data_IF_597312649749
#
_entry.id   IF_597312649749
#
_cell.length_a   1.000
_cell.length_b   1.000
_cell.length_c   1.000
_cell.angle_alpha   90.00
_cell.angle_beta   90.00
_cell.angle_gamma   90.00
#
_symmetry.space_group_name_H-M   'P 1'
#
loop_
_entity.id
_entity.type
_entity.pdbx_description
1 polymer ?
#
# COMPACT_ATOMS: atom_id res chain seq x y z
N UNK A 1 5.16 -43.13 -70.63
CA UNK A 1 4.09 -43.88 -70.76
C UNK A 1 3.69 -44.69 -69.37
N UNK A 2 3.39 -45.12 -68.93
CA UNK A 2 2.12 -44.13 -67.87
C UNK A 2 2.78 -43.93 -66.18
N UNK A 3 1.92 -42.80 -65.62
CA UNK A 3 1.44 -43.26 -64.26
C UNK A 3 2.37 -42.44 -63.49
N UNK A 4 2.59 -42.50 -62.22
CA UNK A 4 1.58 -41.24 -61.54
C UNK A 4 2.11 -40.57 -60.47
N UNK A 5 2.09 -39.14 -60.40
CA UNK A 5 2.27 -38.29 -59.21
C UNK A 5 1.35 -38.52 -58.48
N UNK A 6 1.97 -38.51 -57.34
CA UNK A 6 1.27 -38.54 -55.90
C UNK A 6 1.99 -37.17 -55.36
N UNK A 7 0.88 -36.09 -55.30
CA UNK A 7 1.32 -34.98 -54.88
C UNK A 7 0.38 -35.05 -53.35
N UNK A 8 1.26 -35.08 -52.34
CA UNK A 8 1.18 -35.24 -51.04
C UNK A 8 1.51 -33.90 -50.22
N UNK A 9 -0.51 -33.40 -50.84
CA UNK A 9 -0.88 -31.98 -50.02
C UNK A 9 -0.53 -31.94 -48.11
N UNK A 10 0.53 -31.10 -48.58
CA UNK A 10 0.62 -31.10 -47.03
C UNK A 10 -0.08 -29.67 -46.24
N UNK A 11 -1.07 -29.93 -45.93
CA UNK A 11 -2.18 -28.87 -45.43
C UNK A 11 -1.52 -27.89 -44.28
N UNK A 12 -0.95 -27.22 -44.15
CA UNK A 12 -0.36 -26.84 -43.36
C UNK A 12 -1.81 -25.86 -42.16
N UNK A 13 -1.99 -26.50 -41.46
CA UNK A 13 -3.21 -25.71 -40.52
C UNK A 13 -2.18 -24.93 -39.76
N UNK A 14 -2.73 -23.65 -39.78
CA UNK A 14 -2.12 -22.27 -39.33
C UNK A 14 -3.62 -22.28 -37.62
N UNK A 15 -2.50 -23.12 -36.47
CA UNK A 15 -2.94 -23.00 -35.13
C UNK A 15 -2.92 -21.94 -35.11
N UNK A 16 -4.44 -20.87 -35.35
CA UNK A 16 -4.56 -19.26 -34.39
C UNK A 16 -4.58 -19.41 -33.12
N UNK A 17 -3.29 -19.42 -32.21
CA UNK A 17 -3.62 -19.20 -31.12
C UNK A 17 -4.14 -17.90 -30.76
N UNK A 18 -5.33 -18.08 -31.09
CA UNK A 18 -6.43 -16.27 -29.79
C UNK A 18 -5.98 -16.29 -28.76
N UNK A 19 -4.73 -15.97 -28.03
CA UNK A 19 -4.23 -15.02 -26.91
C UNK A 19 -5.44 -14.27 -26.45
N UNK A 20 -6.35 -14.94 -26.08
CA UNK A 20 -7.37 -14.45 -24.87
C UNK A 20 -6.64 -14.17 -23.86
N UNK A 21 -6.12 -12.53 -24.41
CA UNK A 21 -5.56 -12.12 -22.64
C UNK A 21 -6.78 -11.86 -22.09
N UNK A 22 -5.86 -12.34 -21.14
CA UNK A 22 -7.22 -12.51 -19.43
C UNK A 22 -7.18 -10.70 -19.52
N UNK A 23 -8.77 -10.29 -19.28
CA UNK A 23 -9.33 -9.18 -18.93
C UNK A 23 -8.40 -9.07 -17.81
N UNK A 24 -7.50 -7.95 -17.74
CA UNK A 24 -6.92 -7.91 -16.83
C UNK A 24 -7.86 -6.54 -15.59
N UNK A 25 -8.50 -8.19 -14.84
CA UNK A 25 -9.36 -7.61 -13.72
C UNK A 25 -8.43 -6.46 -12.60
N UNK A 26 -9.07 -4.76 -12.59
CA UNK A 26 -8.02 -3.94 -12.06
C UNK A 26 -7.70 -4.91 -10.67
N UNK A 27 -6.67 -5.16 -10.38
CA UNK A 27 -6.01 -5.61 -9.12
C UNK A 27 -6.60 -4.78 -7.73
N UNK A 28 -7.35 -5.52 -7.07
CA UNK A 28 -8.36 -5.25 -6.07
C UNK A 28 -7.41 -4.36 -5.14
N UNK A 29 -7.30 -3.24 -5.06
CA UNK A 29 -6.75 -2.20 -3.87
C UNK A 29 -7.15 -3.04 -2.84
N UNK A 30 -5.61 -3.10 -1.99
CA UNK A 30 -6.10 -3.81 -0.68
C UNK A 30 -6.02 -2.87 0.01
N UNK A 31 -6.87 -2.88 1.42
CA UNK A 31 -7.06 -2.03 2.16
C UNK A 31 -5.99 -2.00 2.75
N UNK A 32 -5.73 -0.51 4.13
CA UNK A 32 -5.07 -0.65 4.72
C UNK A 32 -5.04 -0.96 5.93
N UNK A 33 -6.76 -1.49 6.11
CA UNK A 33 -6.74 -2.43 7.07
C UNK A 33 -6.33 -3.79 7.17
N UNK A 34 -6.75 -4.15 5.95
CA UNK A 34 -6.71 -5.75 5.34
C UNK A 34 -4.94 -6.45 5.63
N UNK A 35 -4.11 -5.41 5.37
CA UNK A 35 -2.96 -5.92 5.34
C UNK A 35 -2.86 -5.20 7.03
N UNK A 36 -3.00 -4.11 7.74
CA UNK A 36 -2.27 -4.10 9.28
C UNK A 36 -2.76 -5.72 9.94
N UNK A 37 -4.13 -6.11 9.27
CA UNK A 37 -4.88 -7.34 9.78
C UNK A 37 -4.29 -8.72 9.60
N UNK A 38 -3.61 -8.88 8.41
CA UNK A 38 -2.49 -9.67 7.92
C UNK A 38 -1.21 -9.72 8.76
N UNK A 39 -0.42 -8.62 8.89
CA UNK A 39 0.82 -8.08 9.63
C UNK A 39 0.55 -8.66 11.11
N UNK A 40 -0.61 -8.25 11.82
CA UNK A 40 -1.11 -8.29 12.67
C UNK A 40 -1.12 -9.69 13.64
N UNK A 41 -2.05 -10.40 12.53
CA UNK A 41 -2.14 -11.48 12.60
C UNK A 41 -0.67 -12.13 12.53
N UNK A 42 0.32 -12.43 11.73
CA UNK A 42 1.79 -12.58 11.55
C UNK A 42 2.43 -12.69 12.74
N UNK A 43 2.46 -11.21 13.22
CA UNK A 43 3.01 -11.00 14.45
C UNK A 43 2.90 -11.40 15.79
N UNK A 44 1.34 -11.69 16.01
CA UNK A 44 0.88 -12.20 16.81
C UNK A 44 0.97 -13.99 16.72
N UNK A 45 0.99 -14.16 16.12
CA UNK A 45 1.00 -15.80 15.67
C UNK A 45 2.86 -16.04 15.78
N UNK A 46 4.07 -15.27 15.90
CA UNK A 46 5.20 -15.13 15.95
C UNK A 46 5.25 -15.19 17.60
N UNK A 47 4.70 -14.14 18.33
CA UNK A 47 4.14 -14.12 19.53
C UNK A 47 3.90 -15.52 20.16
N UNK A 48 2.83 -15.96 19.99
CA UNK A 48 2.32 -17.07 20.16
C UNK A 48 3.14 -18.41 20.24
N UNK A 49 4.06 -18.34 19.33
CA UNK A 49 5.18 -19.95 19.01
C UNK A 49 6.43 -19.64 20.35
N UNK A 50 6.56 -18.51 20.58
CA UNK A 50 7.33 -18.05 21.82
C UNK A 50 7.00 -17.87 22.70
N UNK A 51 5.87 -17.77 22.89
CA UNK A 51 4.92 -17.50 24.69
C UNK A 51 4.95 -18.59 25.30
N UNK A 52 5.49 -18.89 26.13
CA UNK A 52 5.14 -19.96 27.41
C UNK A 52 3.91 -19.62 28.11
N UNK A 53 3.23 -18.46 27.86
CA UNK A 53 2.65 -17.95 28.80
C UNK A 53 1.13 -17.52 28.27
N UNK A 54 0.10 -18.25 29.21
CA UNK A 54 -1.18 -18.57 29.09
C UNK A 54 -1.98 -17.42 29.07
N UNK A 55 -1.64 -16.35 29.25
CA UNK A 55 -2.02 -14.92 29.70
C UNK A 55 -1.10 -13.69 29.31
N UNK A 56 -1.54 -12.64 28.95
CA UNK A 56 -0.53 -11.60 28.56
C UNK A 56 -0.99 -10.20 28.70
N UNK A 57 -0.69 -9.18 29.41
CA UNK A 57 -0.74 -8.06 29.47
C UNK A 57 -0.38 -7.41 27.96
N UNK A 58 -1.68 -6.29 27.32
CA UNK A 58 -0.83 -5.74 26.53
C UNK A 58 -0.97 -4.14 26.67
N UNK A 59 0.22 -3.40 26.06
CA UNK A 59 0.41 -1.93 26.81
C UNK A 59 0.83 -1.41 25.13
N UNK A 60 0.46 -0.13 25.08
CA UNK A 60 -0.23 0.70 25.86
C UNK A 60 -1.92 0.47 25.44
N UNK A 61 -2.83 0.39 26.39
CA UNK A 61 -3.87 0.52 26.58
C UNK A 61 -4.99 1.75 24.84
N UNK A 62 -4.27 2.48 25.27
CA UNK A 62 -4.63 3.58 24.13
C UNK A 62 -4.26 3.48 22.92
N UNK A 63 -3.66 2.14 22.36
CA UNK A 63 -3.38 1.86 21.16
C UNK A 63 -4.55 2.00 20.28
N UNK A 64 -4.57 2.29 19.05
CA UNK A 64 -5.60 1.79 17.78
C UNK A 64 -5.08 0.38 17.61
N UNK A 65 -4.48 -0.11 18.24
CA UNK A 65 -4.22 -1.32 17.32
C UNK A 65 -4.69 -2.56 18.49
N UNK A 66 -4.56 -2.17 19.80
CA UNK A 66 -4.81 -2.82 20.60
C UNK A 66 -5.60 -3.96 20.44
N UNK A 67 -6.88 -3.72 20.01
CA UNK A 67 -8.32 -4.66 19.72
C UNK A 67 -7.65 -5.18 18.85
N UNK A 68 -7.32 -4.91 17.66
CA UNK A 68 -6.85 -5.95 16.94
C UNK A 68 -5.65 -6.99 17.37
N UNK A 69 -4.34 -6.46 18.32
CA UNK A 69 -4.04 -7.27 18.94
C UNK A 69 -4.17 -8.75 20.01
N UNK A 70 -5.45 -7.62 20.83
CA UNK A 70 -6.08 -8.90 21.72
C UNK A 70 -6.97 -9.35 20.97
N UNK A 71 -7.94 -9.31 19.99
CA UNK A 71 -8.57 -10.14 18.79
C UNK A 71 -7.98 -11.20 18.89
N UNK A 72 -6.19 -11.49 17.82
CA UNK A 72 -5.71 -11.96 17.53
C UNK A 72 -5.34 -13.00 18.85
N UNK A 73 -4.87 -12.30 19.79
CA UNK A 73 -4.39 -13.32 20.83
C UNK A 73 -5.32 -13.82 21.33
N UNK A 74 -7.07 -13.63 21.56
CA UNK A 74 -7.71 -14.60 21.95
C UNK A 74 -8.04 -15.23 21.34
N UNK A 75 -8.07 -15.31 20.03
CA UNK A 75 -8.20 -16.47 18.76
C UNK A 75 -7.44 -17.56 18.92
N UNK A 76 -6.20 -17.04 19.25
CA UNK A 76 -4.88 -18.29 19.58
C UNK A 76 -4.93 -18.53 20.97
N UNK A 77 -6.12 -18.57 21.80
CA UNK A 77 -6.32 -19.27 23.36
C UNK A 77 -5.70 -17.99 24.20
N UNK A 78 -4.53 -17.38 23.73
CA UNK A 78 -4.28 -16.38 25.05
C UNK A 78 -4.76 -15.41 25.51
N UNK A 79 -5.24 -15.59 26.79
CA UNK A 79 -5.79 -14.95 27.56
C UNK A 79 -5.34 -13.27 27.94
N UNK A 80 -5.89 -12.31 27.43
CA UNK A 80 -5.56 -10.73 27.93
C UNK A 80 -6.10 -10.02 29.30
N UNK A 81 -4.93 -10.05 30.16
CA UNK A 81 -5.58 -9.26 31.36
C UNK A 81 -4.42 -8.03 31.70
N UNK A 82 -5.25 -7.52 32.36
CA UNK A 82 -4.66 -6.34 32.79
C UNK A 82 -3.30 -6.38 33.63
N UNK A 83 -3.22 -7.21 34.63
CA UNK A 83 -1.73 -7.94 35.23
C UNK A 83 -1.26 -9.41 34.67
N UNK A 84 -0.34 -9.59 34.05
CA UNK A 84 -0.24 -11.03 33.96
C UNK A 84 1.39 -10.89 34.06
N UNK A 85 1.97 -12.27 34.19
CA UNK A 85 3.30 -12.30 34.29
C UNK A 85 4.13 -12.00 33.39
N UNK A 86 3.77 -12.16 31.59
CA UNK A 86 4.31 -11.90 30.65
C UNK A 86 3.45 -10.29 30.07
N UNK A 87 4.23 -9.57 29.06
CA UNK A 87 3.60 -8.16 28.58
C UNK A 87 4.17 -8.09 27.15
N UNK A 88 2.75 -7.53 26.54
CA UNK A 88 3.22 -7.67 25.11
C UNK A 88 3.11 -6.14 25.12
N UNK A 89 3.93 -5.48 24.76
CA UNK A 89 3.69 -3.63 24.14
C UNK A 89 4.08 -3.84 22.74
N UNK A 90 3.20 -3.03 22.52
CA UNK A 90 3.04 -2.42 20.77
C UNK A 90 3.44 -1.21 20.84
N UNK A 91 4.69 -1.36 20.22
CA UNK A 91 6.04 -0.42 20.04
C UNK A 91 5.47 0.47 18.55
N UNK A 92 5.27 -0.26 17.47
CA UNK A 92 4.79 0.43 16.39
C UNK A 92 3.38 -0.38 15.59
N UNK A 93 2.47 0.54 15.47
CA UNK A 93 1.52 -0.01 14.05
C UNK A 93 0.90 0.81 13.49
N UNK A 94 1.14 1.32 11.99
CA UNK A 94 1.40 2.38 11.45
C UNK A 94 1.27 2.04 10.03
N UNK A 95 0.45 2.58 9.20
CA UNK A 95 1.11 2.78 7.97
C UNK A 95 1.48 4.38 7.55
N UNK A 96 2.59 4.15 6.66
CA UNK A 96 3.47 5.22 6.06
C UNK A 96 3.24 5.50 4.36
N UNK A 97 3.14 6.62 4.14
CA UNK A 97 3.22 6.70 2.44
C UNK A 97 4.42 7.26 2.57
N UNK A 98 5.94 7.35 1.51
CA UNK A 98 6.93 7.19 0.95
C UNK A 98 6.58 8.53 0.20
N UNK A 99 7.75 9.31 0.05
CA UNK A 99 8.01 10.14 -0.92
C UNK A 99 8.93 9.65 -2.28
N UNK A 100 9.28 8.37 -2.27
CA UNK A 100 10.04 7.84 -3.32
C UNK A 100 9.50 6.59 -4.14
N UNK A 101 8.51 7.17 -5.11
CA UNK A 101 7.90 6.44 -5.70
C UNK A 101 7.78 6.52 -7.26
N UNK A 102 7.79 5.19 -8.27
CA UNK A 102 8.66 5.19 -9.50
C UNK A 102 7.90 6.05 -10.71
N UNK A 103 6.68 6.70 -10.07
CA UNK A 103 6.12 7.82 -11.26
C UNK A 103 5.83 8.53 -10.28
N UNK A 104 5.27 9.65 -10.64
CA UNK A 104 4.58 10.97 -10.09
C UNK A 104 3.56 11.31 -9.51
N UNK A 105 2.74 10.20 -10.41
CA UNK A 105 0.91 9.78 -9.84
C UNK A 105 1.13 8.14 -8.96
N UNK A 106 2.12 7.86 -8.44
CA UNK A 106 2.26 6.83 -7.70
C UNK A 106 2.98 6.95 -5.87
N UNK A 107 2.71 6.59 -5.35
CA UNK A 107 3.08 6.10 -4.05
C UNK A 107 3.48 5.12 -3.00
N UNK A 108 4.52 5.30 -2.72
CA UNK A 108 5.47 3.64 -2.00
C UNK A 108 4.04 3.73 -0.87
N UNK A 109 3.79 3.11 -0.07
CA UNK A 109 2.75 2.30 1.27
C UNK A 109 3.27 1.71 1.92
N UNK A 110 3.85 2.13 3.12
CA UNK A 110 4.44 0.77 3.87
C UNK A 110 3.87 0.53 5.09
N UNK A 111 3.39 -0.68 5.36
CA UNK A 111 2.59 -0.98 6.53
C UNK A 111 3.95 -1.85 7.30
N UNK A 112 3.58 -1.48 9.35
CA UNK A 112 4.53 -2.06 9.88
C UNK A 112 3.47 -2.00 11.21
N UNK A 113 3.80 -3.63 11.50
CA UNK A 113 3.23 -3.68 13.12
C UNK A 113 4.15 -4.25 13.88
N UNK A 114 4.94 -3.46 14.67
CA UNK A 114 5.93 -4.17 15.47
C UNK A 114 5.69 -4.24 16.99
N UNK A 115 5.82 -5.33 17.57
CA UNK A 115 5.33 -5.82 18.91
C UNK A 115 6.46 -6.20 20.03
N UNK A 116 6.28 -6.09 20.86
CA UNK A 116 7.58 -6.41 22.20
C UNK A 116 7.51 -7.16 22.68
N UNK A 117 7.55 -8.26 22.85
CA UNK A 117 7.59 -9.47 24.26
C UNK A 117 8.31 -9.27 25.42
N UNK A 118 7.52 -8.73 26.14
CA UNK A 118 8.41 -9.17 27.59
C UNK A 118 8.11 -10.00 28.83
N UNK A 119 9.57 -10.15 28.87
CA UNK A 119 9.56 -11.50 30.17
C UNK A 119 10.39 -11.14 31.01
N UNK A 120 10.29 -11.78 32.45
CA UNK A 120 11.35 -11.08 33.81
C UNK A 120 12.55 -10.98 33.03
N UNK A 121 13.18 -11.76 32.41
CA UNK A 121 14.22 -12.05 31.96
C UNK A 121 14.59 -11.73 30.60
N UNK A 122 13.97 -11.49 29.64
CA UNK A 122 13.88 -11.80 28.15
C UNK A 122 13.12 -10.72 27.61
N UNK A 123 13.35 -9.59 26.42
CA UNK A 123 12.80 -8.83 25.54
C UNK A 123 12.57 -9.45 24.03
N UNK A 124 12.15 -9.97 23.42
CA UNK A 124 11.96 -9.76 22.11
C UNK A 124 10.53 -9.17 21.55
N UNK A 125 11.80 -8.81 20.00
CA UNK A 125 10.77 -7.71 19.47
C UNK A 125 10.53 -8.36 18.27
N UNK A 126 9.17 -8.61 18.06
CA UNK A 126 8.87 -8.59 16.48
C UNK A 126 8.31 -8.03 15.39
N UNK A 127 8.84 -7.37 14.78
CA UNK A 127 8.86 -6.37 13.33
C UNK A 127 8.44 -7.30 11.73
N UNK A 128 6.94 -7.17 11.50
CA UNK A 128 6.70 -7.25 10.41
C UNK A 128 6.16 -5.82 9.50
N UNK A 129 7.14 -5.69 8.40
CA UNK A 129 6.22 -4.76 7.49
C UNK A 129 6.26 -5.76 5.82
N UNK A 130 5.04 -4.46 5.39
CA UNK A 130 5.02 -4.87 3.93
C UNK A 130 4.81 -3.43 3.06
N UNK A 131 5.23 -3.43 2.32
CA UNK A 131 5.60 -2.36 1.00
C UNK A 131 4.67 -2.89 -0.15
N UNK A 132 4.39 -1.59 -0.55
CA UNK A 132 3.55 -1.27 -2.13
C UNK A 132 3.17 -0.50 -2.71
N UNK A 133 3.18 -0.24 -4.00
CA UNK A 133 3.27 1.09 -4.77
C UNK A 133 1.69 1.47 -5.21
N UNK A 134 1.11 2.19 -4.27
CA UNK A 134 -0.06 2.64 -4.99
C UNK A 134 -0.61 3.69 -5.99
N UNK A 135 -1.51 3.94 -6.62
CA UNK A 135 -1.90 5.08 -7.02
C UNK A 135 -2.35 6.36 -6.36
N UNK A 136 -1.64 7.33 -6.25
CA UNK A 136 -2.53 8.23 -5.43
C UNK A 136 -3.79 8.94 -5.33
N UNK A 137 -4.44 8.24 -6.95
CA UNK A 137 -6.04 8.45 -6.63
C UNK A 137 -6.29 7.14 -6.27
N UNK A 138 -6.02 6.25 -6.09
CA UNK A 138 -6.46 4.96 -5.29
C UNK A 138 -5.81 5.05 -3.41
N UNK A 139 -5.83 5.96 -2.86
CA UNK A 139 -5.31 6.08 -1.36
C UNK A 139 -6.82 6.18 -1.07
N UNK A 140 -7.88 7.04 -1.30
CA UNK A 140 -8.82 7.21 -0.85
C UNK A 140 -9.74 5.73 -0.68
N UNK A 141 -9.73 5.00 -1.38
CA UNK A 141 -10.17 3.36 -1.51
C UNK A 141 -9.50 2.58 -0.61
N UNK A 142 -7.85 2.76 -0.22
CA UNK A 142 -6.93 1.93 0.63
C UNK A 142 -7.43 2.32 1.95
N UNK A 143 -7.51 3.66 2.40
CA UNK A 143 -8.04 4.02 3.87
C UNK A 143 -9.98 4.00 3.75
N UNK A 144 -9.48 3.38 5.85
CA UNK A 144 -11.22 3.51 6.14
C UNK A 144 -11.04 4.64 6.80
N UNK A 145 -12.28 5.89 6.27
CA UNK A 145 -11.96 7.28 7.04
C UNK A 145 -12.78 6.92 8.85
N UNK A 146 -13.07 6.00 9.03
CA UNK A 146 -13.58 5.56 10.44
C UNK A 146 -12.56 5.10 11.31
N UNK A 147 -11.15 4.87 10.99
CA UNK A 147 -10.11 4.13 11.92
C UNK A 147 -8.85 4.88 11.57
N UNK A 148 -8.39 5.58 12.70
CA UNK A 148 -7.26 6.12 12.87
C UNK A 148 -5.83 5.57 12.78
N UNK A 149 -6.45 4.31 12.91
CA UNK A 149 -5.26 3.26 12.09
C UNK A 149 -4.72 2.89 11.32
N UNK A 150 -6.02 3.29 10.07
CA UNK A 150 -5.70 3.00 8.56
C UNK A 150 -5.40 4.22 8.23
N UNK A 151 -5.22 5.91 8.79
CA UNK A 151 -5.08 7.10 8.04
C UNK A 151 -3.64 6.96 8.11
N UNK A 152 -3.37 7.65 7.48
CA UNK A 152 -1.42 8.59 7.38
C UNK A 152 -1.66 9.62 6.48
N UNK A 153 -0.34 10.72 6.71
CA UNK A 153 -0.32 11.65 6.37
C UNK A 153 0.37 11.33 4.76
N UNK A 154 -0.83 12.19 4.17
CA UNK A 154 -0.06 11.67 2.34
C UNK A 154 1.18 13.05 2.20
N UNK A 155 1.93 12.54 1.98
CA UNK A 155 3.12 13.77 1.22
C UNK A 155 2.43 14.34 -0.10
N UNK A 156 2.46 15.72 -0.23
CA UNK A 156 2.34 16.49 -1.62
C UNK A 156 2.76 15.70 -2.91
N UNK A 157 1.85 15.73 -3.74
CA UNK A 157 2.56 15.66 -5.11
C UNK A 157 3.86 15.70 -5.59
N UNK A 158 5.20 15.55 -5.93
CA UNK A 158 5.97 15.95 -6.05
C UNK A 158 6.06 17.20 -7.69
N UNK A 159 6.66 18.40 -7.47
CA UNK A 159 6.26 19.79 -8.25
C UNK A 159 7.66 19.10 -9.06
N UNK A 160 7.08 19.33 -10.37
CA UNK A 160 7.86 19.57 -11.96
C UNK A 160 8.60 20.57 -11.76
N UNK A 161 9.72 20.95 -12.81
CA UNK A 161 10.07 21.93 -13.04
C UNK A 161 9.33 22.73 -13.72
N UNK A 162 8.95 22.10 -14.82
CA UNK A 162 7.52 22.61 -16.15
C UNK A 162 6.20 23.37 -14.93
N UNK A 163 5.82 22.96 -13.89
CA UNK A 163 5.16 23.51 -12.96
C UNK A 163 6.16 24.74 -12.09
N UNK A 164 7.17 25.11 -11.79
CA UNK A 164 8.09 25.30 -11.02
C UNK A 164 8.44 26.63 -11.95
N UNK A 165 8.56 26.76 -13.31
CA UNK A 165 9.15 27.44 -14.10
C UNK A 165 8.89 28.23 -15.22
N UNK A 166 7.53 26.65 -15.75
CA UNK A 166 7.27 27.41 -17.32
C UNK A 166 5.95 27.61 -17.37
N UNK A 167 5.17 27.42 -16.13
CA UNK A 167 3.49 27.96 -15.68
C UNK A 167 3.82 29.10 -15.45
N UNK A 168 4.67 30.12 -14.78
CA UNK A 168 4.56 31.40 -14.43
C UNK A 168 5.02 32.42 -15.77
N UNK A 169 6.30 31.61 -16.71
CA UNK A 169 6.55 32.43 -17.82
C UNK A 169 4.75 32.58 -18.49
N UNK A 170 4.24 31.50 -19.34
CA UNK A 170 3.24 31.83 -19.65
C UNK A 170 2.27 32.79 -19.32
N UNK A 171 2.02 32.37 -18.03
CA UNK A 171 0.95 33.61 -17.67
C UNK A 171 1.36 34.75 -17.80
N UNK A 172 2.91 35.60 -17.70
CA UNK A 172 3.30 36.37 -17.97
C UNK A 172 3.41 36.62 -19.43
N UNK A 173 3.58 36.01 -20.36
CA UNK A 173 4.12 36.06 -21.58
C UNK A 173 2.67 36.21 -22.20
N UNK A 174 1.25 35.17 -21.77
CA UNK A 174 -0.03 35.59 -22.32
C UNK A 174 -0.96 36.92 -21.39
N UNK A 175 -0.43 37.41 -20.79
CA UNK A 175 -1.20 38.88 -20.18
C UNK A 175 -0.57 39.98 -20.98
N UNK A 176 0.96 39.91 -21.58
CA UNK A 176 1.81 40.57 -21.68
C UNK A 176 1.23 40.63 -23.33
N UNK A 177 1.34 40.03 -24.07
CA UNK A 177 0.64 39.81 -25.39
C UNK A 177 -0.86 40.16 -25.80
N UNK A 178 -1.59 39.87 -24.67
CA UNK A 178 -3.11 40.56 -24.62
C UNK A 178 -3.21 41.81 -24.19
N UNK A 179 -2.39 42.54 -23.39
CA UNK A 179 -2.11 43.83 -23.19
C UNK A 179 -1.45 44.67 -24.48
N UNK A 180 -0.61 44.32 -25.63
CA UNK A 180 -0.17 44.37 -26.59
C UNK A 180 -1.51 44.30 -27.23
N UNK A 181 -2.32 43.93 -27.50
CA UNK A 181 -3.55 43.20 -28.60
C UNK A 181 -4.35 44.21 -27.98
N UNK A 182 -4.34 44.48 -26.84
CA UNK A 182 -5.50 45.42 -26.47
C UNK A 182 -4.95 47.25 -26.97
N UNK A 183 -3.53 47.42 -26.47
CA UNK A 183 -3.02 48.65 -26.98
C UNK A 183 -2.89 48.81 -28.75
N UNK A 184 -2.55 48.02 -29.20
CA UNK A 184 -2.63 47.96 -30.69
C UNK A 184 -3.56 48.10 -31.28
N UNK A 185 -5.00 47.60 -30.96
CA UNK A 185 -6.43 47.50 -31.76
C UNK A 185 -6.88 49.11 -31.35
N UNK A 186 -6.72 49.35 -29.96
CA UNK A 186 -6.92 50.91 -29.45
C UNK A 186 -6.05 51.89 -30.16
N UNK A 187 -5.06 51.59 -30.33
CA UNK A 187 -4.27 53.03 -31.20
C UNK A 187 -4.52 53.05 -32.36
N UNK A 188 -6.02 52.67 -33.03
CA UNK A 188 -5.84 52.99 -34.55
C UNK A 188 -7.56 53.68 -34.32
#
# INVERSE_FOLDING_TARGET
>A
MPSGQHIVGVLLSALVVIAVQPLAVPAQVRTNFSVLDSLTSAAVAEIASISGCDSLAVVPVESALRWLVVEKLTGLGIAVRASAPCTLAIADGAVRYGLYAPSRDSIERACRVELRFLVPDSTRTIAVEWRDVLARTDIARAELPRSELTTAPVPPMPRSLWDDLLEPVIVVASVATTLLLLFTVRSR
#
